data_IF_921873850521
#
_entry.id   IF_921873850521
#
_cell.length_a   1.000
_cell.length_b   1.000
_cell.length_c   1.000
_cell.angle_alpha   90.00
_cell.angle_beta   90.00
_cell.angle_gamma   90.00
#
_symmetry.space_group_name_H-M   'P 1'
#
loop_
_entity.id
_entity.type
_entity.pdbx_description
1 polymer ?
#
# COMPACT_ATOMS: atom_id res chain seq x y z
N UNK A 1 -15.41 12.98 -13.67
CA UNK A 1 -14.44 12.53 -12.93
C UNK A 1 -14.57 13.06 -11.50
N UNK A 2 -15.18 12.36 -10.49
CA UNK A 2 -15.05 12.44 -8.84
C UNK A 2 -13.59 12.57 -8.49
N UNK A 3 -13.18 13.39 -7.51
CA UNK A 3 -11.89 13.46 -7.26
C UNK A 3 -11.53 11.94 -6.94
N UNK A 4 -12.46 11.34 -5.97
CA UNK A 4 -12.48 10.06 -5.37
C UNK A 4 -11.89 8.75 -6.39
N UNK A 5 -12.68 9.03 -8.11
CA UNK A 5 -12.39 8.04 -8.57
C UNK A 5 -10.62 8.34 -9.48
N UNK A 6 -10.86 9.56 -9.22
CA UNK A 6 -8.98 10.04 -10.12
C UNK A 6 -7.69 9.65 -9.04
N UNK A 7 -8.14 9.88 -7.71
CA UNK A 7 -7.24 8.84 -6.65
C UNK A 7 -7.18 7.84 -7.24
N UNK A 8 -8.29 6.95 -7.03
CA UNK A 8 -8.46 5.55 -7.43
C UNK A 8 -7.73 5.18 -8.54
N UNK A 9 -7.98 5.53 -9.12
CA UNK A 9 -7.28 5.69 -11.05
C UNK A 9 -5.49 5.78 -10.87
N UNK A 10 -5.53 6.55 -10.10
CA UNK A 10 -3.71 6.91 -9.87
C UNK A 10 -2.98 5.58 -8.83
N UNK A 11 -3.99 5.49 -7.69
CA UNK A 11 -2.95 4.26 -6.62
C UNK A 11 -2.98 3.03 -7.73
N UNK A 12 -4.13 3.03 -8.88
CA UNK A 12 -3.67 1.76 -9.43
C UNK A 12 -2.41 1.84 -10.72
N UNK A 13 -2.22 3.21 -10.80
CA UNK A 13 -1.23 3.29 -11.72
C UNK A 13 -0.47 2.94 -11.12
N UNK A 14 0.37 3.76 -10.03
CA UNK A 14 1.21 3.81 -8.82
C UNK A 14 1.54 1.78 -8.62
N UNK A 15 0.39 1.12 -8.41
CA UNK A 15 0.88 -0.25 -8.13
C UNK A 15 1.70 -0.73 -8.92
N UNK A 16 0.61 -0.64 -10.51
CA UNK A 16 1.55 -1.02 -11.54
C UNK A 16 2.97 -1.01 -12.05
N UNK A 17 3.38 0.45 -11.85
CA UNK A 17 4.39 1.26 -11.95
C UNK A 17 5.82 0.20 -10.94
N UNK A 18 5.03 0.75 -9.52
CA UNK A 18 5.83 -0.26 -9.02
C UNK A 18 6.62 -1.73 -8.81
N UNK A 19 5.50 -2.63 -9.25
CA UNK A 19 4.95 -3.94 -9.76
C UNK A 19 6.42 -3.95 -10.56
N UNK A 20 6.16 -3.43 -12.10
CA UNK A 20 6.88 -3.62 -13.03
C UNK A 20 8.49 -2.93 -12.44
N UNK A 21 8.82 -1.83 -11.68
CA UNK A 21 10.04 -1.82 -11.47
C UNK A 21 10.85 -2.91 -10.20
N UNK A 22 9.90 -3.24 -9.94
CA UNK A 22 10.68 -4.63 -8.91
C UNK A 22 10.83 -5.62 -9.48
N UNK A 23 10.30 -5.99 -10.61
CA UNK A 23 10.22 -6.88 -11.67
C UNK A 23 11.79 -6.84 -12.11
N UNK A 24 11.82 -5.00 -12.45
CA UNK A 24 13.01 -4.76 -13.28
C UNK A 24 14.54 -4.63 -12.58
N UNK A 25 14.41 -5.31 -11.31
CA UNK A 25 15.29 -5.08 -10.01
C UNK A 25 15.59 -6.32 -10.10
N UNK A 26 15.11 -7.49 -10.63
CA UNK A 26 15.20 -8.93 -10.12
C UNK A 26 14.34 -9.56 -8.94
N UNK A 27 13.70 -8.62 -8.41
CA UNK A 27 12.45 -9.28 -7.43
C UNK A 27 11.67 -10.65 -7.92
N UNK A 28 11.27 -11.88 -7.67
CA UNK A 28 10.55 -12.16 -7.54
C UNK A 28 9.00 -12.61 -7.25
N UNK A 29 8.43 -13.39 -7.77
CA UNK A 29 6.50 -12.51 -7.37
C UNK A 29 7.04 -12.91 -5.62
N UNK A 30 7.48 -13.60 -4.88
CA UNK A 30 7.17 -14.34 -3.67
C UNK A 30 7.83 -13.47 -2.59
N UNK A 31 8.77 -12.57 -2.81
CA UNK A 31 9.50 -11.49 -2.34
C UNK A 31 8.36 -9.64 -2.64
N UNK A 32 8.24 -9.98 -3.83
CA UNK A 32 7.02 -8.33 -3.80
C UNK A 32 5.75 -8.87 -2.92
N UNK A 33 5.38 -10.47 -3.47
CA UNK A 33 4.36 -10.82 -1.88
C UNK A 33 4.84 -10.41 -0.29
N UNK A 34 5.95 -10.38 -0.02
CA UNK A 34 6.45 -10.51 1.26
C UNK A 34 6.44 -8.85 0.91
N UNK A 35 6.84 -8.11 0.72
CA UNK A 35 7.06 -6.35 0.72
C UNK A 35 5.30 -5.81 0.84
N UNK A 36 4.75 -6.45 0.29
CA UNK A 36 3.26 -5.85 0.14
C UNK A 36 2.54 -6.67 1.61
N UNK A 37 2.49 -7.44 1.78
CA UNK A 37 2.43 -8.19 3.38
C UNK A 37 3.56 -7.09 4.01
N UNK A 38 4.13 -6.79 4.36
CA UNK A 38 5.26 -5.87 5.24
C UNK A 38 4.24 -4.17 5.09
N UNK A 39 3.90 -3.80 4.16
CA UNK A 39 3.52 -3.15 3.85
C UNK A 39 1.93 -2.68 4.70
N UNK A 40 0.88 -4.18 4.32
CA UNK A 40 -0.61 -3.68 5.02
C UNK A 40 -0.01 -4.02 6.25
N UNK A 41 0.92 -4.76 6.84
CA UNK A 41 1.12 -4.52 8.74
C UNK A 41 1.45 -3.36 9.23
N UNK A 42 2.28 -2.66 8.54
CA UNK A 42 2.74 -1.36 8.65
C UNK A 42 1.52 -0.38 8.45
N UNK A 43 0.88 -0.37 7.88
CA UNK A 43 -0.58 0.51 7.55
C UNK A 43 -1.35 0.69 8.67
N UNK A 44 -1.75 -0.85 8.82
CA UNK A 44 -2.62 -1.36 9.62
C UNK A 44 -2.61 -1.55 11.16
N UNK A 45 -1.14 -1.29 11.43
CA UNK A 45 -1.00 -0.90 12.97
C UNK A 45 -0.75 0.63 13.11
N UNK A 46 -0.40 0.98 11.75
CA UNK A 46 -0.91 2.69 12.77
C UNK A 46 -2.40 3.13 12.43
N UNK A 47 -3.25 2.56 11.76
CA UNK A 47 -4.63 2.35 11.95
C UNK A 47 -5.12 2.22 13.32
N UNK A 48 -4.63 1.25 14.03
CA UNK A 48 -4.74 0.30 14.95
C UNK A 48 -4.55 1.05 16.16
N UNK A 49 -2.98 2.10 15.92
CA UNK A 49 -2.36 3.00 16.87
C UNK A 49 -4.01 4.48 17.38
N UNK A 50 -3.90 4.86 16.31
CA UNK A 50 -4.67 5.98 15.55
C UNK A 50 -6.49 6.41 16.72
N UNK A 51 -6.46 4.66 16.25
CA UNK A 51 -8.16 4.30 16.58
C UNK A 51 -8.17 4.37 17.79
N UNK A 52 -7.04 3.71 18.85
CA UNK A 52 -6.59 3.44 20.40
C UNK A 52 -6.34 4.79 20.62
N UNK A 53 -6.37 6.30 20.11
CA UNK A 53 -5.60 7.44 20.69
C UNK A 53 -7.00 8.48 20.94
N UNK A 54 -8.26 7.77 19.60
CA UNK A 54 -9.37 8.24 19.57
C UNK A 54 -10.35 7.92 20.90
N UNK A 55 -10.01 6.46 21.51
CA UNK A 55 -11.06 6.26 22.78
C UNK A 55 -10.21 6.79 24.31
N UNK A 56 -9.14 7.08 24.29
CA UNK A 56 -8.63 7.93 25.66
C UNK A 56 -8.39 9.49 25.44
N UNK A 57 -9.41 10.13 24.48
CA UNK A 57 -9.30 11.37 24.71
C UNK A 57 -10.78 12.39 24.73
#
# INVERSE_FOLDING_TARGET
>A
MTDRESRNRAVRILAKSIYRDLEAQGFDEKQIVALATELISEVTSKIAKDQGKQQLA
#
